data_IF_953114407449
#
_entry.id   IF_953114407449
#
_cell.length_a   1.000
_cell.length_b   1.000
_cell.length_c   1.000
_cell.angle_alpha   90.00
_cell.angle_beta   90.00
_cell.angle_gamma   90.00
#
_symmetry.space_group_name_H-M   'P 1'
#
loop_
_entity.id
_entity.type
_entity.pdbx_description
1 polymer ?
#
# COMPACT_ATOMS: atom_id res chain seq x y z
N UNK A 1 20.84 -14.59 -5.64
CA UNK A 1 22.04 -14.15 -6.07
C UNK A 1 23.18 -15.32 -6.31
N UNK A 2 22.66 -16.67 -5.94
CA UNK A 2 24.06 -17.90 -6.39
C UNK A 2 23.27 -18.36 -8.05
N UNK A 3 22.24 -18.51 -8.08
CA UNK A 3 21.56 -18.82 -9.54
C UNK A 3 21.72 -18.23 -10.43
N UNK A 4 21.78 -16.93 -10.43
CA UNK A 4 21.69 -15.70 -11.07
C UNK A 4 23.50 -15.51 -11.36
N UNK A 5 24.33 -15.55 -10.42
CA UNK A 5 25.48 -15.44 -10.93
C UNK A 5 26.19 -16.84 -11.74
N UNK A 6 25.35 -17.97 -11.25
CA UNK A 6 25.84 -19.12 -12.35
C UNK A 6 25.23 -18.96 -13.75
N UNK A 7 24.80 -18.01 -13.71
CA UNK A 7 24.10 -17.68 -15.21
C UNK A 7 22.96 -18.67 -15.83
N UNK A 8 22.01 -18.83 -14.97
CA UNK A 8 21.02 -19.45 -14.47
C UNK A 8 19.72 -18.57 -14.99
N UNK A 9 19.27 -18.90 -16.04
CA UNK A 9 17.74 -18.40 -16.41
C UNK A 9 16.79 -18.04 -14.95
N UNK A 10 16.77 -17.18 -14.71
CA UNK A 10 15.86 -16.67 -12.78
C UNK A 10 14.81 -15.84 -13.28
N UNK A 11 13.61 -16.38 -12.70
CA UNK A 11 12.24 -15.19 -12.55
C UNK A 11 12.07 -15.23 -11.27
N UNK A 12 12.22 -13.85 -10.72
CA UNK A 12 11.87 -13.42 -9.29
C UNK A 12 9.77 -12.94 -9.24
N UNK A 13 9.42 -14.05 -8.37
CA UNK A 13 7.86 -13.69 -7.56
C UNK A 13 8.45 -12.90 -6.62
N UNK A 14 7.08 -11.63 -6.95
CA UNK A 14 7.12 -10.84 -5.91
C UNK A 14 5.78 -11.50 -4.96
N UNK A 15 5.65 -11.99 -4.46
CA UNK A 15 4.16 -12.42 -3.71
C UNK A 15 3.81 -11.27 -2.95
N UNK A 16 2.13 -10.32 -3.37
CA UNK A 16 1.61 -9.83 -2.71
C UNK A 16 0.91 -10.56 -1.77
N UNK A 17 -0.20 -9.39 -0.78
CA UNK A 17 -1.02 -9.88 0.32
C UNK A 17 -2.73 -9.76 -0.51
N UNK A 18 -2.94 -10.89 -0.16
CA UNK A 18 -4.68 -11.19 -0.41
C UNK A 18 -5.66 -10.67 0.63
N UNK A 19 -6.68 -9.93 0.53
CA UNK A 19 -6.87 -9.02 1.94
C UNK A 19 -7.27 -9.93 2.84
N UNK A 20 -6.73 -9.68 3.99
CA UNK A 20 -7.32 -10.52 5.25
C UNK A 20 -6.59 -12.59 5.36
N UNK A 21 -5.96 -12.31 4.27
CA UNK A 21 -5.04 -13.44 4.15
C UNK A 21 -4.00 -13.48 4.83
N UNK A 22 -3.47 -13.75 6.04
CA UNK A 22 -2.89 -13.48 6.78
C UNK A 22 -1.94 -14.71 7.01
N UNK A 23 -2.73 -15.94 6.65
CA UNK A 23 -1.93 -17.42 6.92
C UNK A 23 -1.14 -17.73 5.10
N UNK A 24 -1.70 -16.53 4.24
CA UNK A 24 -1.56 -16.55 2.93
C UNK A 24 -1.56 -18.03 2.01
N UNK A 25 -2.78 -18.26 2.92
CA UNK A 25 -3.79 -19.54 1.54
C UNK A 25 -3.96 -19.32 0.36
N UNK A 26 -4.83 -17.71 0.43
CA UNK A 26 -5.33 -17.46 -1.18
C UNK A 26 -3.81 -16.91 -1.89
N UNK A 27 -2.65 -16.39 -1.03
CA UNK A 27 -1.94 -15.70 -2.12
C UNK A 27 -0.92 -17.24 -2.45
N UNK A 28 -1.10 -18.47 -1.36
CA UNK A 28 0.02 -19.36 -2.05
C UNK A 28 -0.61 -19.91 -3.45
N UNK A 29 -2.07 -20.26 -3.02
CA UNK A 29 -3.09 -20.49 -4.37
C UNK A 29 -2.56 -19.66 -5.63
N UNK A 30 -2.83 -18.51 -5.97
CA UNK A 30 -2.67 -17.98 -7.16
C UNK A 30 -0.91 -17.64 -7.43
N UNK A 31 -0.05 -17.87 -6.40
CA UNK A 31 1.30 -18.11 -6.94
C UNK A 31 1.39 -19.54 -7.44
N UNK A 32 1.10 -20.70 -6.91
CA UNK A 32 1.02 -21.86 -7.63
C UNK A 32 0.41 -22.02 -9.34
N UNK A 33 -0.89 -21.13 -9.24
CA UNK A 33 -1.48 -21.46 -10.71
C UNK A 33 -0.63 -20.49 -11.47
N UNK A 34 0.23 -19.47 -10.83
CA UNK A 34 0.87 -18.35 -12.00
C UNK A 34 2.13 -19.31 -12.34
N UNK A 35 2.78 -20.29 -11.53
CA UNK A 35 4.03 -21.18 -11.58
C UNK A 35 3.25 -22.30 -12.22
N UNK A 36 2.47 -22.86 -12.26
CA UNK A 36 2.02 -23.79 -12.83
C UNK A 36 1.88 -23.48 -14.58
N UNK A 37 1.28 -22.32 -14.75
CA UNK A 37 1.00 -21.87 -15.95
C UNK A 37 2.32 -21.68 -16.78
N UNK A 38 3.30 -20.81 -16.02
CA UNK A 38 4.81 -20.66 -16.66
C UNK A 38 4.84 -21.92 -16.82
N UNK A 39 5.15 -23.19 -16.22
CA UNK A 39 5.88 -24.48 -16.39
C UNK A 39 5.19 -24.83 -17.76
N UNK A 40 3.61 -24.80 -17.76
CA UNK A 40 2.87 -25.79 -19.11
C UNK A 40 3.27 -24.96 -19.97
N UNK A 41 3.29 -23.43 -20.62
CA UNK A 41 3.35 -22.33 -21.63
C UNK A 41 5.17 -22.73 -21.77
N UNK A 42 5.94 -23.14 -21.18
CA UNK A 42 7.33 -23.24 -21.04
C UNK A 42 7.49 -24.41 -22.01
N UNK A 43 6.99 -25.53 -21.46
CA UNK A 43 6.54 -27.03 -21.98
C UNK A 43 5.95 -27.02 -23.18
N UNK A 44 5.01 -26.08 -23.43
CA UNK A 44 4.48 -26.31 -25.02
C UNK A 44 4.44 -25.19 -26.06
N UNK A 45 6.60 -24.47 -26.01
CA UNK A 45 7.01 -23.59 -26.38
C UNK A 45 5.41 -22.52 -27.10
N UNK A 46 4.64 -21.68 -26.18
CA UNK A 46 3.10 -21.10 -26.86
C UNK A 46 3.49 -19.71 -26.17
N UNK A 47 4.73 -19.17 -25.27
CA UNK A 47 4.83 -18.23 -24.51
C UNK A 47 3.81 -16.99 -25.57
N UNK A 48 4.47 -16.92 -26.80
CA UNK A 48 3.96 -16.37 -28.12
C UNK A 48 2.64 -15.90 -28.06
N UNK A 49 1.59 -16.53 -27.76
CA UNK A 49 0.39 -16.57 -27.78
C UNK A 49 0.04 -16.01 -27.10
N UNK A 50 0.55 -15.13 -26.23
CA UNK A 50 -0.20 -13.85 -25.49
C UNK A 50 0.08 -12.72 -26.06
N UNK A 51 -0.78 -11.76 -26.39
CA UNK A 51 -0.44 -10.72 -26.54
C UNK A 51 0.08 -10.00 -25.76
N UNK A 52 1.57 -8.92 -25.74
CA UNK A 52 2.10 -8.08 -25.05
C UNK A 52 1.21 -6.69 -24.16
N UNK A 53 0.10 -6.40 -25.41
CA UNK A 53 -0.23 -5.07 -24.80
C UNK A 53 -1.10 -5.98 -24.08
N UNK A 54 -1.63 -7.01 -23.29
CA UNK A 54 -1.96 -7.25 -22.62
C UNK A 54 -1.37 -7.41 -21.14
N UNK A 55 -0.20 -7.26 -21.05
CA UNK A 55 0.48 -7.25 -19.56
C UNK A 55 0.77 -5.58 -19.64
N UNK A 56 0.80 -4.83 -20.74
CA UNK A 56 0.82 -3.48 -20.24
C UNK A 56 -0.36 -2.90 -19.91
N UNK A 57 -1.21 -3.65 -19.98
CA UNK A 57 -2.58 -3.24 -19.60
C UNK A 57 -3.07 -3.22 -18.06
N UNK A 58 -1.75 -3.99 -17.21
CA UNK A 58 -1.71 -4.08 -16.13
C UNK A 58 -1.20 -2.93 -15.23
N UNK A 59 -2.22 -2.55 -14.46
CA UNK A 59 -2.13 -1.41 -13.62
C UNK A 59 -0.42 -1.02 -13.28
N UNK A 60 0.34 0.17 -13.45
CA UNK A 60 1.23 -0.20 -12.64
C UNK A 60 1.44 -0.28 -10.86
N UNK A 61 2.19 -0.76 -10.04
CA UNK A 61 2.49 -0.34 -8.95
C UNK A 61 2.39 0.99 -8.63
N UNK A 62 1.71 1.25 -7.59
CA UNK A 62 1.82 2.98 -7.24
C UNK A 62 2.32 2.84 -5.33
N UNK A 63 2.58 3.53 -4.95
CA UNK A 63 2.82 4.60 -3.63
C UNK A 63 1.12 4.67 -2.93
N UNK A 64 0.15 4.51 -3.22
CA UNK A 64 -1.15 4.90 -3.01
C UNK A 64 -1.60 4.23 -1.76
N UNK A 65 -0.92 3.80 -0.84
CA UNK A 65 -1.13 3.11 0.42
C UNK A 65 -0.56 3.96 1.57
N UNK A 66 -1.31 4.56 2.45
CA UNK A 66 -1.20 4.93 3.61
C UNK A 66 -1.38 4.22 4.84
N UNK A 67 -0.68 4.89 5.93
CA UNK A 67 -1.54 4.25 7.38
C UNK A 67 -2.49 4.85 7.61
N UNK A 68 -2.96 6.21 7.48
CA UNK A 68 -4.13 6.90 8.07
C UNK A 68 -4.42 7.93 7.09
N UNK A 69 -5.84 8.14 6.98
CA UNK A 69 -5.97 9.28 5.69
C UNK A 69 -6.93 10.09 6.68
N UNK A 70 -7.18 10.76 7.00
CA UNK A 70 -8.05 11.83 8.03
C UNK A 70 -8.70 13.13 6.33
N UNK A 71 -9.86 13.08 6.44
CA UNK A 71 -10.59 13.35 5.66
C UNK A 71 -11.10 14.89 6.24
N UNK A 72 -11.30 15.72 5.42
CA UNK A 72 -12.25 17.20 5.81
C UNK A 72 -11.42 17.58 7.03
N UNK A 73 -9.76 17.68 6.99
CA UNK A 73 -8.94 18.26 7.97
C UNK A 73 -8.98 19.93 7.81
N UNK A 74 -9.74 20.58 7.61
CA UNK A 74 -10.59 21.87 7.94
C UNK A 74 -10.57 22.27 9.21
N UNK A 75 -11.58 21.02 9.22
CA UNK A 75 -12.50 20.87 11.10
C UNK A 75 -11.00 20.80 12.17
N UNK A 76 -9.85 20.56 11.92
CA UNK A 76 -8.86 20.68 13.03
C UNK A 76 -7.83 21.61 12.67
N UNK A 77 -7.54 22.31 11.87
CA UNK A 77 -6.60 23.65 11.27
C UNK A 77 -7.62 23.91 10.23
N UNK A 78 -8.13 25.45 10.45
CA UNK A 78 -8.61 26.62 9.22
C UNK A 78 -7.42 26.76 8.35
N UNK A 79 -6.13 26.87 8.39
CA UNK A 79 -5.27 26.84 7.46
C UNK A 79 -5.66 26.06 6.11
N UNK A 80 -6.24 24.78 6.18
CA UNK A 80 -6.22 23.83 5.12
C UNK A 80 -7.69 24.25 4.03
N UNK A 81 -7.46 23.46 3.30
CA UNK A 81 -8.79 23.99 1.93
C UNK A 81 -9.83 22.98 2.34
N UNK A 82 -10.99 23.85 2.40
CA UNK A 82 -12.50 22.78 2.52
C UNK A 82 -12.28 21.30 1.75
N UNK A 83 -12.72 20.16 2.23
CA UNK A 83 -12.81 19.04 1.98
C UNK A 83 -11.10 18.10 1.26
N UNK A 84 -10.17 19.37 1.94
CA UNK A 84 -8.58 18.47 1.84
C UNK A 84 -8.77 17.55 2.70
N UNK A 85 -8.26 16.30 2.30
CA UNK A 85 -7.90 15.32 2.87
C UNK A 85 -5.98 15.03 3.33
N UNK A 86 -5.58 13.89 4.53
CA UNK A 86 -4.57 14.30 4.65
C UNK A 86 -3.94 12.79 4.93
N UNK A 87 -3.04 12.29 3.91
CA UNK A 87 -2.55 11.11 4.22
C UNK A 87 -1.63 10.36 4.81
N UNK A 88 -1.27 9.67 5.72
CA UNK A 88 -0.01 9.77 6.81
C UNK A 88 0.39 8.20 7.02
N UNK A 89 2.06 8.48 7.00
CA UNK A 89 2.42 7.49 7.19
C UNK A 89 2.96 7.49 8.44
N UNK A 90 3.59 6.41 9.28
CA UNK A 90 4.07 6.06 10.41
C UNK A 90 6.14 5.67 9.91
N UNK A 91 6.90 6.67 10.25
CA UNK A 91 8.46 6.83 10.04
C UNK A 91 9.10 5.99 11.39
N UNK A 92 9.81 4.43 11.22
CA UNK A 92 10.09 3.76 12.33
C UNK A 92 11.42 4.90 12.27
N UNK A 93 11.85 5.35 13.32
CA UNK A 93 12.96 6.57 13.72
C UNK A 93 13.64 5.48 15.11
N UNK A 94 15.05 5.26 14.82
CA UNK A 94 15.69 4.73 15.83
C UNK A 94 15.81 5.70 16.82
N UNK A 95 15.84 5.99 18.14
CA UNK A 95 15.96 6.67 19.14
C UNK A 95 15.93 5.49 20.64
N UNK A 96 17.52 6.24 20.85
CA UNK A 96 18.24 5.44 22.32
C UNK A 96 18.00 3.81 22.52
N UNK A 97 18.15 3.24 21.14
CA UNK A 97 17.51 1.87 21.12
C UNK A 97 16.45 1.15 21.19
N UNK A 98 15.80 2.19 20.62
CA UNK A 98 14.39 1.39 20.59
C UNK A 98 14.07 2.50 19.02
N UNK A 99 12.86 1.64 18.84
CA UNK A 99 12.15 1.95 16.79
C UNK A 99 10.95 2.62 17.78
N UNK A 100 11.21 4.23 17.33
CA UNK A 100 10.11 5.06 17.39
C UNK A 100 8.90 5.37 15.90
N UNK A 101 7.70 5.08 16.38
CA UNK A 101 6.86 5.47 15.03
C UNK A 101 6.43 6.84 15.42
N UNK A 102 7.05 7.09 14.11
CA UNK A 102 6.59 9.54 13.98
C UNK A 102 5.76 9.31 12.96
N UNK A 103 4.50 9.64 12.60
CA UNK A 103 3.98 10.20 11.67
C UNK A 103 4.31 11.15 10.90
N UNK A 104 4.12 10.91 9.54
CA UNK A 104 4.58 12.14 8.47
C UNK A 104 3.44 12.18 7.61
N UNK A 105 3.41 12.88 7.15
CA UNK A 105 2.32 14.01 6.03
C UNK A 105 3.04 13.03 4.94
N UNK A 106 2.58 12.23 4.09
CA UNK A 106 2.87 11.62 2.82
C UNK A 106 2.35 12.29 1.69
N UNK A 107 0.87 12.48 1.81
CA UNK A 107 0.49 13.32 0.68
C UNK A 107 -0.95 14.14 1.30
N UNK A 108 -1.40 15.39 1.12
CA UNK A 108 -2.34 16.15 0.71
C UNK A 108 -3.26 16.41 -0.40
N UNK A 109 -3.87 16.84 -0.23
CA UNK A 109 -5.21 16.95 -1.16
C UNK A 109 -6.39 15.88 -1.16
N UNK A 110 -7.21 15.56 -2.76
CA UNK A 110 -8.31 14.95 -3.21
C UNK A 110 -7.56 13.16 -3.25
N UNK A 111 -7.97 12.89 -1.95
CA UNK A 111 -7.18 11.59 -1.73
C UNK A 111 -8.17 10.34 -2.08
N UNK A 112 -9.00 10.37 -3.34
CA UNK A 112 -9.74 9.24 -4.21
C UNK A 112 -9.41 8.25 -4.30
N UNK A 113 -7.84 8.22 -4.84
CA UNK A 113 -7.00 6.92 -5.20
C UNK A 113 -6.14 6.64 -4.19
N UNK A 114 -6.08 6.49 -2.97
CA UNK A 114 -5.23 6.39 -2.16
C UNK A 114 -6.21 5.09 -1.25
N UNK A 115 -5.42 4.51 -0.74
CA UNK A 115 -6.25 3.55 0.20
C UNK A 115 -5.26 3.79 1.91
N UNK A 116 -6.28 3.39 2.74
CA UNK A 116 -5.31 3.69 3.92
C UNK A 116 -5.92 1.88 5.19
N UNK A 117 -5.23 1.84 6.13
CA UNK A 117 -5.67 1.09 7.02
C UNK A 117 -6.85 1.72 7.92
N UNK A 118 -6.87 2.08 8.41
CA UNK A 118 -7.72 3.48 8.70
C UNK A 118 -8.19 5.04 8.31
N UNK A 119 -9.41 5.36 7.99
CA UNK A 119 -9.85 6.65 7.56
C UNK A 119 -10.75 7.43 8.65
N UNK A 120 -10.07 8.50 9.00
CA UNK A 120 -10.79 9.42 9.76
C UNK A 120 -11.63 10.27 8.86
N UNK A 121 -13.02 10.66 8.74
CA UNK A 121 -13.75 11.62 8.40
C UNK A 121 -13.80 12.96 9.80
N UNK A 122 -13.30 14.06 9.63
CA UNK A 122 -13.38 14.96 10.72
C UNK A 122 -14.69 15.73 10.55
N UNK A 123 -15.16 15.55 9.67
CA UNK A 123 -16.85 15.88 9.64
C UNK A 123 -18.04 15.02 10.23
N UNK A 124 -17.29 14.26 10.62
CA UNK A 124 -18.72 13.19 11.38
C UNK A 124 -17.82 13.62 12.97
N UNK A 125 -18.57 14.02 13.90
CA UNK A 125 -18.31 14.40 15.26
C UNK A 125 -17.55 13.13 15.95
N UNK A 126 -18.18 11.89 15.73
CA UNK A 126 -17.78 10.82 16.52
C UNK A 126 -15.98 10.08 16.14
N UNK A 127 -15.78 10.27 14.66
CA UNK A 127 -14.86 10.09 14.25
C UNK A 127 -13.56 11.01 14.58
N UNK A 128 -14.00 12.16 14.44
CA UNK A 128 -13.29 13.57 15.18
C UNK A 128 -13.03 13.02 16.26
N UNK A 129 -13.56 12.72 17.29
CA UNK A 129 -13.41 12.75 18.76
C UNK A 129 -12.25 11.25 18.61
N UNK A 130 -12.88 10.10 17.74
CA UNK A 130 -11.68 9.17 17.88
C UNK A 130 -10.56 9.90 17.17
N UNK A 131 -10.68 10.22 16.43
CA UNK A 131 -9.03 10.91 15.68
C UNK A 131 -7.84 11.67 17.12
N UNK A 132 -8.82 12.68 17.73
CA UNK A 132 -8.61 13.38 19.15
C UNK A 132 -8.11 12.44 19.65
N UNK A 133 -7.67 11.35 20.06
CA UNK A 133 -7.36 9.88 20.69
C UNK A 133 -5.70 9.33 20.35
N UNK A 134 -5.47 10.44 19.73
CA UNK A 134 -4.20 10.13 18.54
C UNK A 134 -3.55 11.31 18.81
N UNK A 135 -2.80 11.87 19.86
CA UNK A 135 -2.17 13.39 19.62
C UNK A 135 -1.02 13.36 19.13
N UNK A 136 -0.37 12.30 18.62
CA UNK A 136 0.90 12.64 17.75
C UNK A 136 0.35 12.91 16.38
N UNK A 137 -0.81 12.54 15.94
CA UNK A 137 -1.80 12.59 14.28
C UNK A 137 -2.55 14.16 14.70
N UNK A 138 -3.04 14.27 15.54
CA UNK A 138 -3.26 15.59 15.99
C UNK A 138 -2.19 17.11 15.95
N UNK A 139 -1.10 16.65 16.73
CA UNK A 139 -0.43 17.57 16.84
C UNK A 139 0.55 17.84 15.07
N UNK A 140 0.54 16.83 14.67
CA UNK A 140 0.91 17.04 13.45
C UNK A 140 -0.04 17.67 11.97
N UNK A 141 -0.97 17.77 12.29
CA UNK A 141 -2.19 18.31 11.59
C UNK A 141 -2.64 19.68 12.13
N UNK A 142 -2.34 20.18 13.25
CA UNK A 142 -1.92 21.44 13.92
C UNK A 142 -1.10 22.18 13.23
#
# INVERSE_FOLDING_TARGET
DTFQMLNTPTILFEAGHFQDDYEREHTRYYIFKSLWKAIQLITSNSVTSFAKELYTSIPENRKCFVDVIVKNVDQINASYNKDESVGILFKEVLHENAIELNPTIEVSGTLTKYYAHKIYDCAVPNELKLLRKHPKIVDLLN
#
